data_IF_220655722455
#
_entry.id   IF_220655722455
#
_cell.length_a   1.000
_cell.length_b   1.000
_cell.length_c   1.000
_cell.angle_alpha   90.00
_cell.angle_beta   90.00
_cell.angle_gamma   90.00
#
_symmetry.space_group_name_H-M   'P 1'
#
loop_
_entity.id
_entity.type
_entity.pdbx_description
1 polymer ?
#
# COMPACT_ATOMS: atom_id res chain seq x y z
N UNK A 1 7.58 3.72 22.35
CA UNK A 1 7.84 3.55 21.07
C UNK A 1 7.84 1.80 21.02
N UNK A 2 6.50 0.56 20.33
CA UNK A 2 6.61 -0.43 20.37
C UNK A 2 7.76 -1.42 20.19
N UNK A 3 8.39 -2.01 20.93
CA UNK A 3 9.30 -2.81 20.45
C UNK A 3 9.29 -3.50 19.58
N UNK A 4 8.91 -3.76 18.53
CA UNK A 4 8.91 -4.24 17.19
C UNK A 4 9.47 -5.76 17.31
N UNK A 5 10.37 -6.09 17.70
CA UNK A 5 11.38 -7.39 17.30
C UNK A 5 10.86 -8.23 19.00
N UNK A 6 10.06 -7.82 19.93
CA UNK A 6 9.30 -8.92 20.68
C UNK A 6 7.97 -8.70 20.39
N UNK A 7 7.33 -8.61 19.57
CA UNK A 7 5.94 -8.19 19.46
C UNK A 7 5.33 -9.74 18.11
N UNK A 8 4.89 -10.15 18.63
CA UNK A 8 3.93 -11.62 18.16
C UNK A 8 3.45 -10.85 16.56
N UNK A 9 3.95 -12.16 15.96
CA UNK A 9 3.38 -11.86 14.16
C UNK A 9 1.95 -10.99 14.20
N UNK A 10 1.09 -12.11 14.89
CA UNK A 10 -0.64 -11.37 14.97
C UNK A 10 -0.21 -9.62 15.23
N UNK A 11 0.39 -9.51 16.33
CA UNK A 11 0.54 -7.61 16.19
C UNK A 11 1.53 -7.07 15.36
N UNK A 12 2.37 -7.66 15.11
CA UNK A 12 2.77 -6.87 13.23
C UNK A 12 2.03 -7.04 12.12
N UNK A 13 0.95 -8.15 12.22
CA UNK A 13 0.29 -8.31 11.05
C UNK A 13 -0.62 -7.13 11.01
N UNK A 14 -1.76 -7.01 12.00
CA UNK A 14 -2.09 -6.43 12.58
C UNK A 14 -2.09 -4.93 12.72
N UNK A 15 -0.62 -4.19 13.05
CA UNK A 15 -0.09 -2.88 13.10
C UNK A 15 -0.30 -2.97 11.47
N UNK A 16 0.27 -3.76 10.41
CA UNK A 16 0.75 -3.36 8.99
C UNK A 16 -0.70 -2.86 8.55
N UNK A 17 -2.03 -4.07 8.60
CA UNK A 17 -3.13 -3.56 8.44
C UNK A 17 -3.37 -2.39 8.85
N UNK A 18 -3.67 -2.24 9.70
CA UNK A 18 -4.31 -1.12 10.89
C UNK A 18 -3.83 0.17 9.90
N UNK A 19 -2.29 0.27 10.86
CA UNK A 19 -1.38 1.56 10.47
C UNK A 19 -1.43 2.00 8.84
N UNK A 20 -0.85 1.02 8.07
CA UNK A 20 -0.20 0.94 6.47
C UNK A 20 -1.32 0.96 5.49
N UNK A 21 -1.95 -0.37 5.24
CA UNK A 21 -2.93 -0.95 4.06
C UNK A 21 -3.89 -0.03 4.35
N UNK A 22 -4.90 0.77 5.56
CA UNK A 22 -5.62 1.38 5.62
C UNK A 22 -5.44 2.80 5.44
N UNK A 23 -4.27 3.40 5.60
CA UNK A 23 -4.01 4.12 4.91
C UNK A 23 -4.07 4.84 3.54
N UNK A 24 -3.22 3.47 2.97
CA UNK A 24 -2.90 3.58 1.60
C UNK A 24 -4.20 3.15 0.55
N UNK A 25 -5.38 2.40 1.08
CA UNK A 25 -6.60 2.19 0.78
C UNK A 25 -7.39 3.69 0.80
N UNK A 26 -7.32 4.14 1.56
CA UNK A 26 -7.94 5.66 1.43
C UNK A 26 -7.26 6.99 1.23
N UNK A 27 -6.30 6.83 1.03
CA UNK A 27 -5.12 7.63 0.06
C UNK A 27 -4.91 7.83 -0.91
N UNK A 28 -4.40 6.44 -1.77
CA UNK A 28 -3.86 6.87 -2.96
C UNK A 28 -5.71 6.63 -4.02
N UNK A 29 -6.59 6.66 -3.63
CA UNK A 29 -8.59 6.95 -5.07
C UNK A 29 -8.15 8.53 -4.33
N UNK A 30 -7.94 8.85 -2.95
CA UNK A 30 -8.02 10.14 -2.74
C UNK A 30 -7.07 11.43 -4.18
N UNK A 31 -5.79 10.93 -3.67
CA UNK A 31 -4.42 11.40 -4.78
C UNK A 31 -4.97 11.50 -5.74
N UNK A 32 -5.25 10.25 -6.76
CA UNK A 32 -5.49 9.92 -8.01
C UNK A 32 -5.94 10.92 -8.49
N UNK A 33 -6.69 12.07 -8.23
CA UNK A 33 -7.68 13.17 -9.08
C UNK A 33 -6.68 14.20 -9.10
N UNK A 34 -5.94 14.56 -7.79
CA UNK A 34 -4.93 15.49 -7.81
C UNK A 34 -3.63 15.10 -9.01
N UNK A 35 -3.25 14.18 -9.49
CA UNK A 35 -2.67 14.00 -9.91
C UNK A 35 -2.81 14.46 -11.43
N UNK A 36 -4.07 13.35 -11.72
CA UNK A 36 -4.74 13.99 -12.67
C UNK A 36 -4.82 15.32 -13.18
N UNK A 37 -5.50 16.05 -12.33
CA UNK A 37 -5.47 17.70 -12.13
C UNK A 37 -4.70 18.38 -12.61
N UNK A 38 -3.08 17.69 -12.23
CA UNK A 38 -1.54 18.98 -12.39
C UNK A 38 -1.62 18.11 -13.98
N UNK A 39 -1.55 17.11 -14.25
CA UNK A 39 -1.27 16.45 -15.24
C UNK A 39 -2.47 17.50 -16.29
N UNK A 40 -3.48 17.76 -15.89
CA UNK A 40 -4.21 18.63 -17.26
C UNK A 40 -4.08 20.16 -17.49
N UNK A 41 -3.81 20.74 -16.00
CA UNK A 41 -3.93 21.70 -15.78
C UNK A 41 -2.23 22.37 -16.21
N UNK A 42 -1.34 21.37 -16.26
CA UNK A 42 0.23 22.21 -16.50
C UNK A 42 1.02 21.30 -17.89
N UNK A 43 0.45 20.20 -18.09
CA UNK A 43 1.30 19.07 -18.98
C UNK A 43 1.18 19.62 -20.14
N UNK A 44 1.01 20.35 -20.97
CA UNK A 44 1.48 21.29 -22.13
C UNK A 44 2.87 21.96 -21.77
N UNK A 45 3.09 22.71 -20.71
CA UNK A 45 3.95 23.56 -20.84
C UNK A 45 5.44 22.81 -19.83
N UNK A 46 4.73 21.42 -19.02
CA UNK A 46 5.52 20.58 -18.30
C UNK A 46 5.11 18.82 -18.61
N UNK A 47 5.86 18.57 -19.93
CA UNK A 47 5.93 17.65 -20.29
C UNK A 47 6.26 16.33 -19.36
N UNK A 48 6.87 16.33 -18.30
CA UNK A 48 7.71 15.56 -17.25
C UNK A 48 6.66 15.47 -16.41
N UNK A 49 5.59 15.63 -16.80
CA UNK A 49 3.86 15.49 -15.34
C UNK A 49 3.46 14.19 -16.07
N UNK A 50 3.52 14.27 -17.38
CA UNK A 50 2.58 12.46 -18.17
C UNK A 50 3.55 11.45 -17.77
N UNK A 51 4.61 11.48 -16.77
CA UNK A 51 5.51 10.74 -16.98
C UNK A 51 5.24 10.43 -15.21
N UNK A 52 4.77 11.20 -14.17
CA UNK A 52 4.54 11.94 -13.09
C UNK A 52 3.25 10.76 -12.92
N UNK A 53 2.21 11.06 -13.79
CA UNK A 53 1.36 10.55 -13.67
C UNK A 53 1.22 8.94 -14.22
N UNK A 54 1.89 8.56 -15.25
CA UNK A 54 2.26 7.49 -15.62
C UNK A 54 2.76 5.96 -14.26
N UNK A 55 3.61 7.22 -13.43
CA UNK A 55 4.37 6.32 -12.67
C UNK A 55 3.75 6.23 -11.08
N UNK A 56 2.72 6.87 -10.97
CA UNK A 56 1.66 7.28 -9.91
C UNK A 56 1.03 6.14 -10.01
N UNK A 57 0.29 5.90 -11.24
CA UNK A 57 -0.51 5.11 -11.50
C UNK A 57 0.03 3.40 -11.22
N UNK A 58 0.84 3.24 -11.54
CA UNK A 58 1.81 2.05 -12.02
C UNK A 58 1.99 1.99 -10.17
N UNK A 59 2.54 2.41 -9.94
CA UNK A 59 2.98 2.58 -7.76
C UNK A 59 1.49 2.14 -7.23
N UNK A 60 0.58 2.85 -7.51
CA UNK A 60 -0.64 2.37 -7.28
C UNK A 60 -1.15 1.13 -7.37
N UNK A 61 -1.21 0.82 -8.51
CA UNK A 61 -1.60 -0.54 -9.18
C UNK A 61 -0.73 -1.84 -8.29
N UNK A 62 0.39 -1.47 -8.31
CA UNK A 62 1.31 -2.39 -7.46
C UNK A 62 1.19 -2.65 -5.87
N UNK A 63 0.91 -1.16 -5.48
CA UNK A 63 0.68 -1.29 -3.67
C UNK A 63 -0.46 -2.03 -3.74
N UNK A 64 -1.39 -2.00 -4.66
CA UNK A 64 -2.91 -2.44 -4.39
C UNK A 64 -3.10 -3.70 -4.09
N UNK A 65 -2.05 -4.48 -5.03
CA UNK A 65 -1.93 -5.90 -5.61
C UNK A 65 -1.17 -6.35 -4.53
N UNK A 66 -0.14 -5.95 -4.30
CA UNK A 66 0.88 -6.10 -3.09
C UNK A 66 0.05 -6.45 -1.40
N UNK A 67 -1.08 -5.45 -1.10
CA UNK A 67 -2.04 -5.40 -0.07
C UNK A 67 -2.50 -6.10 0.16
N UNK A 68 -3.64 -6.81 -0.94
CA UNK A 68 -4.41 -7.99 -1.53
C UNK A 68 -3.58 -8.92 -1.01
N UNK A 69 -2.68 -9.59 -1.72
CA UNK A 69 -1.78 -10.81 -1.58
C UNK A 69 -1.25 -11.24 -0.32
N UNK A 70 -0.96 -9.76 0.56
CA UNK A 70 -0.46 -9.88 1.82
C UNK A 70 -1.21 -10.20 2.91
N UNK A 71 -2.96 -9.73 2.41
CA UNK A 71 -3.66 -10.20 3.53
C UNK A 71 -4.69 -11.28 2.83
N UNK A 72 -4.70 -11.68 1.90
CA UNK A 72 -5.36 -12.96 1.43
C UNK A 72 -4.65 -14.06 1.66
N UNK A 73 -2.76 -14.02 0.80
CA UNK A 73 -2.37 -15.44 1.21
C UNK A 73 -1.07 -15.25 2.24
N UNK A 74 -0.30 -14.23 1.96
CA UNK A 74 0.85 -14.16 3.00
C UNK A 74 0.78 -14.03 4.48
N UNK A 75 -0.37 -13.51 4.79
CA UNK A 75 -0.48 -13.15 6.17
C UNK A 75 -0.82 -14.55 7.12
N UNK A 76 -2.22 -14.73 5.92
CA UNK A 76 -2.72 -16.15 6.59
C UNK A 76 -1.96 -17.51 6.75
N UNK A 77 -0.68 -17.26 5.76
CA UNK A 77 0.41 -18.65 5.67
C UNK A 77 1.13 -18.08 7.13
N UNK A 78 1.87 -17.62 7.21
CA UNK A 78 2.85 -17.11 8.26
C UNK A 78 1.95 -17.76 9.34
N UNK A 79 0.27 -17.10 9.67
CA UNK A 79 -0.50 -17.10 11.05
C UNK A 79 -0.54 -19.18 11.19
N UNK A 80 -0.93 -19.90 10.22
CA UNK A 80 -0.96 -21.24 9.93
C UNK A 80 0.07 -21.80 10.30
N UNK A 81 1.49 -21.23 9.73
CA UNK A 81 2.50 -21.71 9.99
C UNK A 81 2.94 -21.85 11.89
N UNK A 82 2.70 -20.73 12.36
CA UNK A 82 2.65 -20.98 14.06
C UNK A 82 1.79 -21.93 14.77
N UNK A 83 0.21 -21.88 14.11
CA UNK A 83 -0.65 -23.55 14.77
C UNK A 83 -0.08 -24.60 14.24
N UNK A 84 0.75 -24.60 13.08
CA UNK A 84 1.24 -26.24 13.06
C UNK A 84 2.41 -26.96 13.93
N UNK A 85 3.25 -25.70 14.55
CA UNK A 85 4.50 -25.94 15.05
C UNK A 85 4.65 -25.53 16.80
N UNK A 86 3.00 -25.92 17.03
CA UNK A 86 2.78 -26.62 18.84
C UNK A 86 2.47 -27.89 19.15
#
# INVERSE_FOLDING_TARGET
MKNWTQATYTEIIDHIVQKHHRYLAEELPQLSPYVTKVLRGHGAQHPHLSKVHTLYNQLKTELEQHIIKEETESFPLILQGLTHSS
#
